data_IF_520847663237
#
_entry.id   IF_520847663237
#
_cell.length_a   1.000
_cell.length_b   1.000
_cell.length_c   1.000
_cell.angle_alpha   90.00
_cell.angle_beta   90.00
_cell.angle_gamma   90.00
#
_symmetry.space_group_name_H-M   'P 1'
#
loop_
_entity.id
_entity.type
_entity.pdbx_description
1 polymer ?
#
# COMPACT_ATOMS: atom_id res chain seq x y z
N UNK A 1 19.12 -55.75 3.31
CA UNK A 1 20.34 -54.98 2.49
C UNK A 1 20.04 -53.61 2.33
N UNK A 2 20.85 -53.01 3.50
CA UNK A 2 20.36 -51.12 3.80
C UNK A 2 21.47 -50.81 2.44
N UNK A 3 21.20 -49.80 1.75
CA UNK A 3 21.81 -48.95 0.24
C UNK A 3 21.97 -47.71 1.52
N UNK A 4 23.45 -47.67 1.58
CA UNK A 4 23.96 -46.52 2.35
C UNK A 4 24.08 -45.38 1.36
N UNK A 5 23.56 -44.55 1.70
CA UNK A 5 23.10 -43.24 0.90
C UNK A 5 24.35 -42.89 0.54
N UNK A 6 24.78 -43.17 -0.88
CA UNK A 6 25.96 -42.38 -1.64
C UNK A 6 26.23 -40.92 -1.18
N UNK A 7 27.15 -40.46 -0.68
CA UNK A 7 27.98 -39.37 -0.50
C UNK A 7 27.71 -38.15 -1.20
N UNK A 8 27.34 -38.15 -2.26
CA UNK A 8 27.32 -37.58 -3.35
C UNK A 8 25.37 -37.16 -3.05
N UNK A 9 24.75 -37.85 -3.19
CA UNK A 9 23.57 -37.47 -2.49
C UNK A 9 22.94 -36.33 -1.29
N UNK A 10 23.72 -36.66 -0.25
CA UNK A 10 23.63 -35.76 0.86
C UNK A 10 24.81 -34.62 0.49
N UNK A 11 25.66 -34.40 -0.44
CA UNK A 11 26.02 -33.33 -0.65
C UNK A 11 25.20 -32.27 -1.60
N UNK A 12 24.58 -33.25 -2.50
CA UNK A 12 23.42 -32.53 -3.31
C UNK A 12 22.40 -32.00 -2.24
N UNK A 13 22.03 -32.75 -1.65
CA UNK A 13 20.85 -32.16 -0.45
C UNK A 13 21.51 -30.93 0.23
N UNK A 14 22.78 -30.60 0.30
CA UNK A 14 23.07 -29.68 1.30
C UNK A 14 23.12 -28.53 0.92
N UNK A 15 23.44 -28.86 -0.59
CA UNK A 15 23.89 -27.18 -1.54
C UNK A 15 22.74 -27.05 -1.57
N UNK A 16 21.05 -27.94 -1.86
CA UNK A 16 20.25 -27.54 -2.45
C UNK A 16 19.55 -26.86 -1.44
N UNK A 17 19.61 -27.33 -0.23
CA UNK A 17 19.30 -26.75 1.60
C UNK A 17 19.74 -25.20 1.54
N UNK A 18 21.37 -24.93 1.44
CA UNK A 18 22.06 -23.71 1.19
C UNK A 18 21.61 -22.59 0.10
N UNK A 19 21.21 -22.79 -1.09
CA UNK A 19 20.16 -22.52 -2.10
C UNK A 19 18.94 -21.82 -1.69
N UNK A 20 18.02 -22.74 -1.04
CA UNK A 20 16.84 -22.54 -0.86
C UNK A 20 16.78 -21.29 0.60
N UNK A 21 18.11 -21.34 1.39
CA UNK A 21 17.86 -20.82 2.48
C UNK A 21 18.48 -19.04 2.31
N UNK A 22 19.42 -19.10 1.01
CA UNK A 22 19.42 -18.11 0.38
C UNK A 22 18.14 -17.49 -0.21
N UNK A 23 17.33 -17.98 -1.12
CA UNK A 23 15.94 -17.26 -1.30
C UNK A 23 15.68 -17.33 -0.80
N UNK A 24 15.21 -17.78 0.74
CA UNK A 24 14.11 -17.62 1.94
C UNK A 24 15.00 -16.56 2.40
N UNK A 25 16.00 -16.16 2.46
CA UNK A 25 16.49 -14.70 2.98
C UNK A 25 16.44 -13.29 1.71
N UNK A 26 16.44 -13.61 0.88
CA UNK A 26 16.27 -12.63 -0.18
C UNK A 26 14.63 -12.32 0.07
N UNK A 27 13.83 -12.89 -0.18
CA UNK A 27 12.45 -12.91 -0.20
C UNK A 27 11.60 -11.96 1.08
N UNK A 28 12.79 -12.44 2.40
CA UNK A 28 12.39 -11.64 3.20
C UNK A 28 12.97 -10.44 3.36
N UNK A 29 14.28 -10.16 3.03
CA UNK A 29 14.53 -8.52 2.58
C UNK A 29 13.90 -7.43 2.22
N UNK A 30 13.34 -8.54 0.49
CA UNK A 30 12.57 -8.21 -0.86
C UNK A 30 11.13 -7.78 0.02
N UNK A 31 10.54 -8.17 0.88
CA UNK A 31 9.32 -8.02 1.55
C UNK A 31 9.13 -7.13 2.05
N UNK A 32 10.16 -6.98 3.17
CA UNK A 32 10.47 -5.90 4.15
C UNK A 32 10.77 -4.18 3.45
N UNK A 33 11.87 -4.60 1.99
CA UNK A 33 12.02 -3.33 1.58
C UNK A 33 10.32 -2.54 0.73
N UNK A 34 9.33 -3.89 0.34
CA UNK A 34 8.60 -3.50 -0.63
C UNK A 34 7.20 -2.58 0.56
N UNK A 35 7.29 -3.34 1.73
CA UNK A 35 6.55 -2.53 2.84
C UNK A 35 6.90 -1.36 2.81
N UNK A 36 7.98 -1.20 3.13
CA UNK A 36 8.60 0.02 3.92
C UNK A 36 8.23 1.16 2.37
N UNK A 37 8.40 0.69 1.06
CA UNK A 37 8.13 1.57 0.02
C UNK A 37 6.77 2.04 -0.11
N UNK A 38 5.87 1.13 0.43
CA UNK A 38 4.51 1.16 0.02
C UNK A 38 4.23 2.00 1.45
N UNK A 39 4.31 1.97 2.55
CA UNK A 39 4.21 2.82 3.55
C UNK A 39 4.64 4.59 2.92
N UNK A 40 5.90 4.47 2.56
CA UNK A 40 6.36 5.90 2.09
C UNK A 40 4.99 6.14 0.82
N UNK A 41 5.32 5.72 0.00
CA UNK A 41 4.31 5.91 -1.22
C UNK A 41 3.04 6.61 -0.40
N UNK A 42 2.09 5.60 0.24
CA UNK A 42 0.91 5.91 1.27
C UNK A 42 0.89 7.49 2.01
N UNK A 43 1.99 7.41 2.65
CA UNK A 43 2.41 8.78 3.19
C UNK A 43 2.57 9.83 1.79
N UNK A 44 3.39 9.73 1.14
CA UNK A 44 3.06 10.74 0.05
C UNK A 44 1.49 11.17 -1.07
N UNK A 45 1.19 9.76 -1.43
CA UNK A 45 0.11 10.35 -1.86
C UNK A 45 -1.02 10.04 -1.18
N UNK A 46 -1.22 10.66 0.72
CA UNK A 46 -1.78 11.06 1.51
C UNK A 46 -2.47 13.06 1.07
N UNK A 47 -3.33 13.02 0.41
CA UNK A 47 -3.95 14.00 -0.27
C UNK A 47 -4.38 14.82 1.09
N UNK A 48 -4.49 15.74 1.03
CA UNK A 48 -4.70 16.51 2.55
C UNK A 48 -6.51 16.68 1.72
N UNK A 49 -7.19 16.38 3.10
CA UNK A 49 -8.83 16.43 2.72
C UNK A 49 -8.96 17.41 2.32
N UNK A 50 -10.05 17.58 1.41
CA UNK A 50 -10.60 18.73 0.67
C UNK A 50 -10.90 19.89 1.98
N UNK A 51 -10.44 20.61 1.94
CA UNK A 51 -10.98 22.01 2.82
C UNK A 51 -11.96 22.62 2.43
N UNK A 52 -13.33 22.64 3.01
CA UNK A 52 -14.33 23.65 2.91
C UNK A 52 -14.64 24.36 3.85
N UNK A 53 -14.80 25.69 3.71
CA UNK A 53 -15.48 27.01 4.39
C UNK A 53 -16.86 27.40 3.98
N UNK A 54 -17.46 28.11 4.73
CA UNK A 54 -18.23 28.42 5.05
C UNK A 54 -18.86 29.90 3.98
N UNK A 55 -19.58 29.86 3.00
CA UNK A 55 -19.42 30.96 1.73
C UNK A 55 -18.71 30.59 0.90
N UNK A 56 -17.72 29.70 0.52
CA UNK A 56 -17.14 29.10 -0.65
C UNK A 56 -17.65 28.17 -1.36
N UNK A 57 -17.12 28.91 -2.76
CA UNK A 57 -18.09 27.95 -3.81
C UNK A 57 -17.02 26.80 -4.18
N UNK A 58 -17.87 26.07 -3.91
CA UNK A 58 -16.36 24.29 -3.93
C UNK A 58 -16.53 23.91 -5.55
N UNK A 59 -15.82 24.63 -5.86
CA UNK A 59 -15.05 23.56 -7.17
C UNK A 59 -14.91 22.87 -7.30
N UNK A 60 -14.68 21.73 -6.70
CA UNK A 60 -14.47 19.95 -6.20
C UNK A 60 -15.72 19.62 -6.42
N UNK A 61 -17.11 20.39 -6.19
CA UNK A 61 -18.18 19.79 -6.21
C UNK A 61 -18.58 20.26 -7.62
N UNK A 62 -18.57 21.61 -8.42
CA UNK A 62 -19.24 21.81 -9.53
C UNK A 62 -18.54 20.79 -10.77
N UNK A 63 -17.43 19.99 -10.63
CA UNK A 63 -17.01 19.56 -11.96
C UNK A 63 -17.33 18.42 -12.18
N UNK A 64 -18.22 17.53 -11.20
CA UNK A 64 -18.92 16.41 -11.56
C UNK A 64 -20.47 16.46 -11.07
N UNK A 65 -21.03 17.32 -10.28
CA UNK A 65 -22.48 17.18 -10.22
C UNK A 65 -23.07 18.39 -10.41
N UNK A 66 -24.34 18.34 -10.26
CA UNK A 66 -25.51 18.86 -10.67
C UNK A 66 -25.17 20.84 -10.97
N UNK A 67 -24.39 21.54 -10.50
CA UNK A 67 -24.05 22.83 -10.26
C UNK A 67 -22.97 23.17 -9.60
N UNK A 68 -22.53 24.48 -9.60
CA UNK A 68 -22.10 25.30 -8.35
C UNK A 68 -22.84 25.38 -7.28
N UNK A 69 -22.21 25.16 -5.70
CA UNK A 69 -22.88 25.09 -4.47
C UNK A 69 -22.45 25.53 -3.70
N UNK A 70 -23.35 26.22 -3.15
CA UNK A 70 -22.64 27.50 -1.71
C UNK A 70 -22.72 27.08 -0.28
N UNK A 71 -21.61 26.85 -0.10
CA UNK A 71 -21.54 26.10 1.38
C UNK A 71 -21.96 26.58 2.62
N UNK A 72 -23.14 26.43 3.19
CA UNK A 72 -23.68 26.77 4.51
C UNK A 72 -23.14 26.44 5.89
N UNK A 73 -22.74 24.89 5.90
CA UNK A 73 -22.57 24.59 7.11
C UNK A 73 -21.86 23.43 6.94
N UNK A 74 -20.35 23.52 7.62
CA UNK A 74 -18.85 22.00 7.57
C UNK A 74 -19.25 21.43 8.85
N UNK A 75 -19.78 19.91 8.70
CA UNK A 75 -19.50 19.33 9.91
C UNK A 75 -18.91 18.11 9.50
N UNK A 76 -18.03 17.41 10.37
CA UNK A 76 -16.89 16.86 10.38
C UNK A 76 -17.00 15.38 9.20
N UNK A 77 -17.72 14.69 8.89
CA UNK A 77 -18.55 13.91 8.02
C UNK A 77 -19.67 14.06 6.68
N UNK A 78 -19.89 15.92 6.74
CA UNK A 78 -21.17 16.21 6.41
C UNK A 78 -20.66 17.84 6.19
N UNK A 79 -21.89 18.03 4.81
CA UNK A 79 -21.69 19.02 4.68
C UNK A 79 -23.14 19.69 4.04
N UNK A 80 -23.86 20.98 4.59
CA UNK A 80 -24.89 21.52 3.83
C UNK A 80 -24.69 22.55 2.90
N UNK A 81 -25.39 22.55 1.57
CA UNK A 81 -25.26 22.50 0.45
C UNK A 81 -26.57 23.59 0.21
N UNK A 82 -26.04 24.44 -0.69
CA UNK A 82 -27.38 25.20 -1.37
C UNK A 82 -27.08 25.33 -2.83
N UNK A 83 -27.56 24.89 -3.82
CA UNK A 83 -27.61 25.13 -4.86
C UNK A 83 -27.93 26.60 -5.41
#
# INVERSE_FOLDING_TARGET
MGVEPTTSKVEAAEEVSKSWFQVFQDVKVNLAKACSQQKQQADRCRLSAPSYSIGSQSHKLSKKWIGPYEVLEVLPNTLKLKL
#
